data_IF_905901456515
#
_entry.id   IF_905901456515
#
_cell.length_a   1.000
_cell.length_b   1.000
_cell.length_c   1.000
_cell.angle_alpha   90.00
_cell.angle_beta   90.00
_cell.angle_gamma   90.00
#
_symmetry.space_group_name_H-M   'P 1'
#
loop_
_entity.id
_entity.type
_entity.pdbx_description
1 polymer ?
#
# COMPACT_ATOMS: atom_id res chain seq x y z
N UNK A 1 -3.10 -31.62 30.02
CA UNK A 1 -4.23 -31.18 28.92
C UNK A 1 -3.83 -31.56 27.02
N UNK A 2 -4.72 -32.10 26.68
CA UNK A 2 -4.74 -32.38 25.42
C UNK A 2 -4.00 -31.20 24.85
N UNK A 3 -3.73 -31.45 23.81
CA UNK A 3 -3.08 -30.35 22.86
C UNK A 3 -3.75 -30.72 21.93
N UNK A 4 -4.62 -29.54 21.44
CA UNK A 4 -5.39 -29.02 20.32
C UNK A 4 -4.72 -29.46 18.96
N UNK A 5 -5.43 -30.55 18.09
CA UNK A 5 -4.47 -30.44 16.50
C UNK A 5 -4.50 -29.07 16.11
N UNK A 6 -3.48 -28.73 15.86
CA UNK A 6 -2.81 -28.33 14.93
C UNK A 6 -3.44 -27.45 13.66
N UNK A 7 -3.91 -28.83 12.99
CA UNK A 7 -4.23 -29.27 12.01
C UNK A 7 -5.37 -28.48 11.24
N UNK A 8 -6.25 -29.30 12.66
CA UNK A 8 -7.51 -28.05 12.79
C UNK A 8 -8.03 -27.23 12.92
N UNK A 9 -6.99 -26.49 14.24
CA UNK A 9 -6.97 -24.75 14.10
C UNK A 9 -6.55 -24.15 12.72
N UNK A 10 -5.59 -24.67 12.24
CA UNK A 10 -5.27 -24.35 10.50
C UNK A 10 -6.51 -24.35 9.64
N UNK A 11 -7.11 -25.20 9.94
CA UNK A 11 -8.78 -25.21 8.98
C UNK A 11 -10.05 -24.40 9.24
N UNK A 12 -9.52 -24.01 10.62
CA UNK A 12 -10.95 -23.23 11.09
C UNK A 12 -10.45 -21.41 10.87
N UNK A 13 -9.13 -21.26 11.16
CA UNK A 13 -8.58 -20.05 10.23
C UNK A 13 -8.33 -19.81 8.76
N UNK A 14 -8.64 -20.48 8.08
CA UNK A 14 -8.62 -20.85 6.27
C UNK A 14 -10.14 -20.62 6.15
N UNK A 15 -10.97 -21.26 7.16
CA UNK A 15 -12.36 -21.59 6.54
C UNK A 15 -13.08 -19.82 7.23
N UNK A 16 -12.74 -18.91 8.01
CA UNK A 16 -12.88 -18.03 8.58
C UNK A 16 -12.21 -16.62 7.82
N UNK A 17 -11.02 -17.41 6.77
CA UNK A 17 -10.56 -16.07 6.21
C UNK A 17 -10.93 -16.01 4.69
N UNK A 18 -11.69 -17.31 4.16
CA UNK A 18 -12.35 -17.33 2.95
C UNK A 18 -13.49 -16.57 3.20
N UNK A 19 -14.58 -17.32 4.32
CA UNK A 19 -15.52 -16.71 4.59
C UNK A 19 -15.77 -15.12 4.07
N UNK A 20 -14.94 -14.47 5.24
CA UNK A 20 -14.59 -13.23 5.50
C UNK A 20 -14.21 -12.29 3.96
N UNK A 21 -13.41 -13.21 3.23
CA UNK A 21 -12.84 -12.38 2.11
C UNK A 21 -14.48 -12.19 1.01
N UNK A 22 -15.37 -13.17 1.37
CA UNK A 22 -16.41 -13.62 0.06
C UNK A 22 -17.56 -12.45 0.79
N UNK A 23 -17.77 -12.54 2.42
CA UNK A 23 -19.16 -11.99 3.05
C UNK A 23 -18.77 -10.44 3.71
N UNK A 24 -17.52 -10.16 4.17
CA UNK A 24 -16.99 -8.97 4.98
C UNK A 24 -17.23 -8.94 6.34
N UNK A 25 -17.53 -10.01 6.98
CA UNK A 25 -17.83 -10.15 8.18
C UNK A 25 -17.71 -11.68 9.03
N UNK A 26 -17.65 -11.82 9.49
CA UNK A 26 -17.32 -13.29 10.32
C UNK A 26 -18.05 -14.09 10.87
N UNK A 27 -17.70 -15.26 10.37
CA UNK A 27 -18.78 -16.57 10.10
C UNK A 27 -19.28 -16.53 11.22
N UNK A 28 -20.63 -17.51 11.49
CA UNK A 28 -21.14 -17.82 13.00
C UNK A 28 -20.47 -18.99 13.19
N UNK A 29 -20.33 -19.66 14.63
CA UNK A 29 -19.94 -20.72 15.40
C UNK A 29 -20.30 -21.79 14.41
N UNK A 30 -21.74 -21.79 14.13
CA UNK A 30 -22.54 -22.93 13.59
C UNK A 30 -22.12 -23.10 12.26
N UNK A 31 -21.47 -21.82 11.42
CA UNK A 31 -21.03 -22.38 9.94
C UNK A 31 -19.86 -22.58 10.11
N UNK A 32 -19.04 -22.51 10.88
CA UNK A 32 -17.60 -22.74 10.87
C UNK A 32 -17.94 -24.68 11.10
N UNK A 33 -18.31 -24.55 11.96
CA UNK A 33 -18.65 -26.26 12.24
C UNK A 33 -18.81 -27.04 11.11
N UNK A 34 -19.86 -26.29 10.36
CA UNK A 34 -20.15 -27.00 9.16
C UNK A 34 -18.79 -26.95 8.17
N UNK A 35 -18.25 -26.33 7.85
CA UNK A 35 -17.23 -25.85 7.31
C UNK A 35 -15.97 -26.81 7.36
N UNK A 36 -15.89 -27.22 8.62
CA UNK A 36 -14.59 -27.98 9.33
C UNK A 36 -15.16 -29.17 9.78
N UNK A 37 -16.11 -29.51 9.33
CA UNK A 37 -16.82 -30.94 10.15
C UNK A 37 -16.12 -31.37 11.48
N UNK A 38 -16.47 -29.89 12.94
CA UNK A 38 -16.63 -29.90 14.40
C UNK A 38 -18.19 -29.23 14.76
N UNK A 39 -18.71 -29.92 15.55
CA UNK A 39 -19.89 -29.86 16.79
C UNK A 39 -19.56 -28.44 17.63
N UNK A 40 -21.05 -27.73 17.16
CA UNK A 40 -20.60 -26.05 17.56
C UNK A 40 -19.52 -25.75 18.92
N UNK A 41 -20.26 -26.82 19.85
CA UNK A 41 -19.37 -26.30 20.86
C UNK A 41 -17.64 -26.66 20.75
N UNK A 42 -17.48 -27.58 20.47
CA UNK A 42 -15.85 -27.94 19.97
C UNK A 42 -14.96 -26.59 19.13
N UNK A 43 -16.30 -25.96 18.08
CA UNK A 43 -15.64 -24.70 17.62
C UNK A 43 -15.35 -23.71 18.31
N UNK A 44 -16.30 -23.17 19.48
CA UNK A 44 -16.13 -22.52 20.25
C UNK A 44 -14.87 -22.87 21.92
N UNK A 45 -14.60 -24.07 21.99
CA UNK A 45 -13.37 -23.94 22.55
C UNK A 45 -12.21 -24.23 21.84
N UNK A 46 -12.14 -24.60 20.38
CA UNK A 46 -10.90 -24.09 19.79
C UNK A 46 -10.82 -22.84 19.72
N UNK A 47 -11.56 -21.79 19.24
CA UNK A 47 -11.61 -20.07 19.37
C UNK A 47 -11.10 -19.78 20.69
N UNK A 48 -11.36 -20.12 21.76
CA UNK A 48 -11.13 -19.56 22.70
C UNK A 48 -9.52 -19.85 22.86
N UNK A 49 -9.10 -21.34 22.96
CA UNK A 49 -7.51 -21.61 22.85
C UNK A 49 -6.69 -20.66 22.27
N UNK A 50 -7.40 -21.01 20.36
CA UNK A 50 -6.56 -19.65 19.75
C UNK A 50 -6.58 -18.30 20.19
N UNK A 51 -7.56 -17.86 20.85
CA UNK A 51 -7.66 -16.60 21.27
C UNK A 51 -6.04 -16.25 22.25
N UNK A 52 -6.17 -17.53 23.39
CA UNK A 52 -5.43 -17.05 24.39
C UNK A 52 -4.07 -17.66 23.97
N UNK A 53 -3.49 -18.55 22.71
CA UNK A 53 -2.53 -18.74 22.49
C UNK A 53 -2.10 -17.42 20.92
N UNK A 54 -2.90 -16.51 20.85
CA UNK A 54 -2.67 -15.45 19.86
C UNK A 54 -2.97 -15.72 18.75
N UNK A 55 -3.08 -16.88 18.17
CA UNK A 55 -3.46 -17.34 16.85
C UNK A 55 -4.40 -16.23 15.85
N UNK A 56 -5.26 -16.09 16.56
CA UNK A 56 -6.30 -14.92 16.71
C UNK A 56 -7.06 -13.88 17.80
N UNK A 57 -8.18 -13.21 17.36
CA UNK A 57 -8.55 -12.31 18.56
C UNK A 57 -9.89 -12.74 18.16
N UNK A 58 -10.85 -13.23 19.44
CA UNK A 58 -12.16 -14.14 19.17
C UNK A 58 -12.75 -13.01 20.67
N UNK A 59 -13.64 -12.46 19.98
CA UNK A 59 -14.51 -11.20 21.08
C UNK A 59 -15.71 -10.65 20.83
N UNK A 60 -16.70 -10.88 21.83
CA UNK A 60 -17.89 -10.53 21.51
C UNK A 60 -18.82 -10.85 20.29
N UNK A 61 -18.64 -12.20 19.28
CA UNK A 61 -19.08 -12.82 17.94
C UNK A 61 -18.02 -12.08 17.03
N UNK A 62 -17.20 -11.65 17.18
CA UNK A 62 -16.37 -11.28 16.23
C UNK A 62 -15.19 -11.83 15.87
N UNK A 63 -14.28 -13.02 15.30
CA UNK A 63 -13.20 -13.42 15.12
C UNK A 63 -11.86 -12.29 13.89
N UNK A 64 -11.51 -11.93 14.29
CA UNK A 64 -10.42 -11.35 13.39
C UNK A 64 -9.01 -11.96 13.25
N UNK A 65 -8.50 -12.65 12.56
CA UNK A 65 -7.52 -13.65 12.31
C UNK A 65 -6.04 -12.41 12.01
N UNK A 66 -4.91 -13.23 11.97
CA UNK A 66 -3.90 -12.02 10.91
C UNK A 66 -4.27 -11.59 10.23
N UNK A 67 -5.00 -12.66 9.21
CA UNK A 67 -4.83 -12.22 7.87
C UNK A 67 -6.04 -11.21 7.81
N UNK A 68 -7.17 -11.15 8.44
CA UNK A 68 -8.24 -10.10 8.68
C UNK A 68 -7.69 -8.96 9.14
N UNK A 69 -6.80 -9.04 10.40
CA UNK A 69 -6.32 -7.38 10.64
C UNK A 69 -5.62 -7.30 9.72
N UNK A 70 -4.76 -7.75 8.92
CA UNK A 70 -3.79 -7.34 7.94
C UNK A 70 -4.45 -6.30 7.07
N UNK A 71 -5.47 -6.90 6.22
CA UNK A 71 -6.11 -6.29 5.83
C UNK A 71 -7.60 -5.47 5.58
N UNK A 72 -7.21 -5.68 7.55
CA UNK A 72 -8.73 -4.75 7.70
C UNK A 72 -7.45 -2.95 8.09
N UNK A 73 -6.23 -3.03 8.32
CA UNK A 73 -5.34 -1.57 9.01
C UNK A 73 -5.58 -0.46 7.80
N UNK A 74 -6.04 0.14 8.05
CA UNK A 74 -5.96 1.26 7.12
C UNK A 74 -4.64 1.73 7.16
N UNK A 75 -3.78 2.15 5.95
CA UNK A 75 -2.85 3.29 5.43
C UNK A 75 -3.33 4.32 5.48
N UNK A 76 -2.62 5.50 6.36
CA UNK A 76 -4.10 6.69 5.77
C UNK A 76 -2.56 7.10 4.73
N UNK A 77 -2.78 7.92 3.43
CA UNK A 77 -1.94 8.40 2.45
C UNK A 77 -2.71 10.08 2.41
N UNK A 78 -1.93 11.12 2.44
CA UNK A 78 -1.93 12.27 1.94
C UNK A 78 -1.73 12.56 0.74
N UNK A 79 -2.77 12.81 -0.24
CA UNK A 79 -2.92 13.33 -1.52
C UNK A 79 -2.07 14.78 -1.49
N UNK A 80 -0.74 14.60 -2.07
CA UNK A 80 -0.37 16.09 -2.05
C UNK A 80 -0.60 16.83 -3.47
N UNK A 81 -1.64 16.53 -4.39
CA UNK A 81 -1.79 17.52 -5.52
C UNK A 81 -0.84 17.06 -6.32
N UNK A 82 -0.62 18.10 -7.30
CA UNK A 82 0.63 17.88 -8.09
C UNK A 82 1.72 18.17 -7.19
N UNK A 83 2.96 17.92 -7.21
CA UNK A 83 4.29 18.25 -6.43
C UNK A 83 4.64 19.95 -6.38
N UNK A 84 4.40 20.20 -5.86
CA UNK A 84 4.79 21.77 -6.37
C UNK A 84 6.37 21.74 -5.77
N UNK A 85 7.00 22.92 -6.38
CA UNK A 85 8.42 23.12 -6.22
C UNK A 85 8.89 24.02 -4.58
N UNK A 86 9.75 23.94 -3.74
CA UNK A 86 10.18 25.00 -3.03
C UNK A 86 10.48 24.08 -1.40
N UNK A 87 9.96 22.82 -1.31
CA UNK A 87 10.31 22.58 0.35
C UNK A 87 10.56 20.90 0.26
N UNK A 88 11.43 20.12 1.06
CA UNK A 88 11.66 18.92 1.44
C UNK A 88 10.68 18.04 1.74
N UNK A 89 9.97 18.81 2.50
CA UNK A 89 8.76 17.84 3.35
C UNK A 89 7.37 18.56 2.71
N UNK A 90 6.39 17.87 2.64
CA UNK A 90 4.25 18.86 2.17
C UNK A 90 4.23 19.37 3.48
N UNK A 91 4.17 20.49 3.47
CA UNK A 91 3.74 21.35 4.59
C UNK A 91 1.58 20.52 4.52
N UNK A 92 0.70 20.79 5.61
CA UNK A 92 -0.37 20.74 5.64
C UNK A 92 -1.59 21.32 5.04
N UNK A 93 -0.75 22.87 4.07
CA UNK A 93 -1.53 23.16 3.22
C UNK A 93 -1.69 22.66 1.61
N UNK A 94 -0.67 22.02 1.37
CA UNK A 94 -0.49 20.92 0.20
C UNK A 94 -1.49 19.80 0.06
N UNK A 95 -2.06 19.41 1.38
CA UNK A 95 -2.75 18.32 1.69
C UNK A 95 -3.96 18.90 0.88
N UNK A 96 -4.39 17.97 -0.23
CA UNK A 96 -5.83 18.15 -0.81
C UNK A 96 -6.82 17.23 -0.08
N UNK A 97 -6.54 15.97 0.18
CA UNK A 97 -7.13 14.73 0.47
C UNK A 97 -6.51 13.61 1.19
N UNK A 98 -7.39 13.12 2.36
CA UNK A 98 -6.65 11.98 2.71
C UNK A 98 -7.49 10.85 1.97
N UNK A 99 -6.47 9.59 1.38
CA UNK A 99 -6.99 8.13 1.43
C UNK A 99 -6.56 7.22 2.16
N UNK A 100 -7.48 6.16 2.15
CA UNK A 100 -7.15 5.14 2.82
C UNK A 100 -6.59 3.82 2.54
N UNK A 101 -5.32 3.21 2.07
CA UNK A 101 -4.90 2.63 1.25
C UNK A 101 -5.14 0.76 2.28
N UNK A 102 -5.01 -0.48 1.51
CA UNK A 102 -5.38 -1.25 1.90
C UNK A 102 -4.16 -1.94 2.32
N UNK A 103 -3.66 -2.16 3.44
CA UNK A 103 -2.12 -2.67 4.14
C UNK A 103 -1.62 -3.71 2.90
N UNK A 104 -2.06 -4.70 2.52
CA UNK A 104 -2.58 -5.99 2.26
C UNK A 104 -2.12 -5.84 0.32
N UNK A 105 -2.66 -4.64 -0.01
CA UNK A 105 -1.90 -3.85 -1.34
C UNK A 105 -1.01 -3.12 -1.36
N UNK A 106 -0.95 -2.22 -0.23
CA UNK A 106 0.29 -1.32 -0.70
C UNK A 106 1.95 -1.51 0.40
N UNK A 107 1.22 -2.70 1.58
CA UNK A 107 2.22 -2.87 2.21
C UNK A 107 2.06 -1.86 3.57
N UNK A 108 3.31 -2.28 4.96
CA UNK A 108 3.22 -1.22 5.35
C UNK A 108 4.23 0.16 5.15
N UNK A 109 4.12 1.47 5.89
CA UNK A 109 4.75 1.93 5.56
C UNK A 109 4.32 3.60 5.80
N UNK A 110 4.34 4.52 5.81
CA UNK A 110 4.03 5.95 5.39
C UNK A 110 4.17 6.26 4.12
N UNK A 111 2.90 6.65 3.23
CA UNK A 111 2.54 6.87 1.99
C UNK A 111 2.09 7.96 2.37
N UNK A 112 2.25 8.65 0.58
CA UNK A 112 1.28 9.98 0.19
C UNK A 112 1.08 9.59 -1.32
N UNK A 113 0.23 10.41 -1.78
CA UNK A 113 -0.57 10.46 -3.05
C UNK A 113 -0.12 11.66 -3.61
N UNK A 114 0.44 10.91 -5.20
CA UNK A 114 0.53 12.77 -5.93
C UNK A 114 -0.27 12.38 -7.34
N UNK A 115 -0.21 13.21 -7.88
CA UNK A 115 -1.14 13.29 -8.93
C UNK A 115 0.23 13.07 -9.99
N UNK A 116 0.09 12.94 -11.26
CA UNK A 116 1.27 13.13 -12.10
C UNK A 116 1.18 14.29 -13.08
N UNK A 117 2.02 14.92 -13.56
CA UNK A 117 1.85 15.83 -14.71
C UNK A 117 3.27 15.80 -15.61
N UNK A 118 2.23 15.73 -16.93
CA UNK A 118 3.80 15.86 -18.01
C UNK A 118 3.69 14.04 -18.06
N UNK A 119 4.26 14.50 -19.15
CA UNK A 119 4.52 12.90 -20.07
C UNK A 119 6.05 12.63 -19.82
N UNK A 120 6.74 13.10 -19.22
CA UNK A 120 8.22 12.45 -18.88
C UNK A 120 8.61 11.09 -17.96
N UNK A 121 7.00 9.89 -18.07
CA UNK A 121 7.20 9.03 -17.14
C UNK A 121 6.24 8.11 -18.05
N UNK A 122 5.53 8.08 -19.57
CA UNK A 122 4.54 7.84 -20.12
C UNK A 122 5.62 6.02 -20.44
N UNK A 123 6.68 6.31 -20.57
CA UNK A 123 7.32 4.70 -21.14
C UNK A 123 7.06 3.88 -19.89
N UNK A 124 7.24 4.37 -18.79
CA UNK A 124 7.07 3.82 -17.89
C UNK A 124 5.33 3.43 -17.17
N UNK A 125 4.46 3.81 -18.26
CA UNK A 125 3.43 3.83 -18.06
C UNK A 125 2.13 4.69 -16.91
N UNK A 126 3.07 5.66 -16.54
CA UNK A 126 2.26 7.04 -16.03
C UNK A 126 2.28 7.97 -16.72
N UNK A 127 1.23 7.91 -16.62
CA UNK A 127 0.17 9.17 -17.50
C UNK A 127 -0.50 10.60 -17.01
N UNK A 128 -0.28 11.83 -17.54
CA UNK A 128 -1.00 12.56 -17.11
C UNK A 128 -2.26 12.57 -16.40
N UNK A 129 -2.60 12.91 -14.94
CA UNK A 129 -3.51 12.74 -14.14
C UNK A 129 -3.59 11.44 -13.16
N UNK A 130 -2.10 10.36 -13.47
CA UNK A 130 -2.49 9.00 -12.72
C UNK A 130 -1.82 9.75 -11.38
N UNK A 131 -2.70 8.52 -10.45
CA UNK A 131 -2.19 8.57 -9.22
C UNK A 131 -1.22 7.96 -9.15
N UNK A 132 0.02 8.59 -8.25
CA UNK A 132 0.88 8.23 -7.82
C UNK A 132 1.22 7.56 -6.45
N UNK A 133 1.27 6.10 -6.01
CA UNK A 133 1.16 6.24 -4.32
C UNK A 133 2.88 5.92 -4.50
N UNK A 134 3.27 6.93 -3.35
CA UNK A 134 5.07 6.75 -3.12
C UNK A 134 5.05 6.24 -1.19
N UNK A 135 5.75 5.75 -1.32
CA UNK A 135 6.25 5.32 0.26
C UNK A 135 7.35 6.38 0.56
N UNK A 136 6.94 7.23 1.39
CA UNK A 136 8.22 8.19 1.83
C UNK A 136 9.34 7.74 2.38
N UNK A 137 10.42 8.21 1.96
CA UNK A 137 11.75 7.62 2.37
C UNK A 137 12.47 8.16 1.75
N UNK A 138 13.54 8.46 2.31
CA UNK A 138 15.04 9.57 1.73
C UNK A 138 16.19 8.29 1.23
N UNK A 139 16.03 6.80 1.09
CA UNK A 139 16.88 6.18 0.46
C UNK A 139 16.07 5.68 -1.02
N UNK A 140 16.60 5.29 -1.87
CA UNK A 140 16.54 4.58 -3.19
C UNK A 140 17.28 4.00 -3.50
N UNK A 141 17.29 3.35 -4.33
CA UNK A 141 18.05 2.31 -5.04
C UNK A 141 17.92 2.28 -6.89
N UNK A 142 19.14 2.33 -7.21
CA UNK A 142 19.34 2.21 -8.46
C UNK A 142 17.95 1.39 -9.45
N UNK A 143 17.49 1.92 -10.23
CA UNK A 143 16.08 1.93 -10.95
C UNK A 143 14.78 2.12 -10.34
N UNK A 144 14.95 2.61 -8.84
CA UNK A 144 13.39 2.77 -8.46
C UNK A 144 12.95 4.46 -9.06
N UNK A 145 12.09 4.55 -8.90
CA UNK A 145 11.35 5.61 -9.79
C UNK A 145 10.99 6.46 -8.52
N UNK A 146 11.52 7.69 -8.38
CA UNK A 146 11.44 8.76 -7.13
C UNK A 146 10.74 9.56 -7.45
N UNK A 147 10.24 10.32 -6.43
CA UNK A 147 10.09 11.18 -6.15
C UNK A 147 11.13 12.16 -5.65
N UNK A 148 11.77 13.28 -6.11
CA UNK A 148 13.20 14.13 -6.29
C UNK A 148 13.24 15.59 -6.37
N UNK A 149 13.29 16.32 -4.98
CA UNK A 149 13.38 17.53 -5.19
C UNK A 149 14.98 17.61 -5.59
N UNK A 150 14.99 18.04 -6.87
CA UNK A 150 16.91 18.98 -7.59
C UNK A 150 16.82 20.23 -7.44
N UNK A 151 17.27 21.39 -6.88
CA UNK A 151 17.23 22.59 -6.91
C UNK A 151 16.25 23.29 -6.73
N UNK A 152 15.35 22.94 -5.95
CA UNK A 152 14.07 23.47 -5.81
C UNK A 152 12.82 23.04 -6.07
N UNK A 153 13.20 21.42 -7.34
CA UNK A 153 11.91 21.47 -8.47
C UNK A 153 11.74 20.15 -7.69
N UNK A 154 10.67 20.00 -7.56
CA UNK A 154 9.93 18.50 -7.63
C UNK A 154 10.21 17.90 -8.94
N UNK A 155 10.49 16.56 -8.94
CA UNK A 155 10.08 15.68 -9.84
C UNK A 155 10.14 14.30 -9.63
N UNK A 156 9.42 13.46 -11.01
CA UNK A 156 9.50 12.18 -10.76
C UNK A 156 10.24 11.64 -11.68
N UNK A 157 11.07 10.99 -11.97
CA UNK A 157 11.98 10.28 -12.74
C UNK A 157 12.61 8.59 -12.19
N UNK A 158 13.12 8.48 -12.71
CA UNK A 158 13.63 6.99 -12.61
C UNK A 158 15.16 7.30 -12.12
N UNK A 159 15.73 6.78 -10.67
CA UNK A 159 16.94 6.91 -10.93
C UNK A 159 17.89 5.94 -11.39
N UNK A 160 18.88 6.21 -11.99
CA UNK A 160 20.00 5.63 -12.40
C UNK A 160 21.49 6.08 -11.50
N UNK A 161 22.24 5.05 -11.85
CA UNK A 161 23.55 5.30 -10.46
C UNK A 161 24.48 4.42 -10.97
N UNK A 162 25.40 5.27 -12.03
CA UNK A 162 26.82 4.76 -12.82
C UNK A 162 27.79 5.19 -12.46
N UNK A 163 28.79 3.92 -11.56
CA UNK A 163 30.20 4.97 -11.05
C UNK A 163 30.01 5.84 -9.94
N UNK A 164 29.12 5.87 -8.86
CA UNK A 164 29.15 6.75 -7.89
C UNK A 164 28.60 7.81 -8.82
N UNK A 165 27.61 8.24 -9.74
CA UNK A 165 27.38 9.06 -10.20
C UNK A 165 25.67 8.72 -10.37
N UNK A 166 24.75 9.77 -10.07
CA UNK A 166 23.77 9.94 -9.82
C UNK A 166 22.94 10.95 -11.16
N UNK A 167 22.27 9.80 -11.61
CA UNK A 167 21.21 10.85 -12.65
C UNK A 167 19.49 11.08 -12.90
N UNK A 168 18.76 11.62 -12.79
CA UNK A 168 17.34 11.22 -12.96
C UNK A 168 17.03 11.06 -14.73
N UNK A 169 16.01 9.91 -14.86
CA UNK A 169 16.16 9.35 -16.25
C UNK A 169 14.87 9.20 -16.54
N UNK A 170 14.00 10.33 -17.35
CA UNK A 170 12.73 10.75 -17.78
C UNK A 170 12.37 8.96 -18.48
N UNK A 171 11.20 8.19 -18.04
CA UNK A 171 10.84 7.32 -19.40
C UNK A 171 10.31 7.84 -20.30
N UNK A 172 11.05 8.45 -21.03
CA UNK A 172 10.45 8.98 -22.36
C UNK A 172 11.68 9.48 -23.23
N UNK A 173 11.28 8.72 -24.44
CA UNK A 173 12.75 8.83 -25.01
C UNK A 173 13.08 10.42 -25.93
N UNK A 174 12.19 11.40 -26.01
CA UNK A 174 12.00 12.32 -26.31
C UNK A 174 12.71 13.27 -25.67
N UNK A 175 13.27 13.15 -24.51
CA UNK A 175 13.51 13.58 -22.94
C UNK A 175 15.04 12.98 -22.67
N UNK A 176 16.10 13.81 -22.47
CA UNK A 176 17.78 13.63 -21.86
C UNK A 176 17.50 13.51 -20.22
N UNK A 177 18.58 12.08 -19.80
CA UNK A 177 18.96 12.26 -18.52
C UNK A 177 19.17 13.43 -17.76
N UNK A 178 18.94 14.20 -16.81
CA UNK A 178 19.00 14.58 -15.63
C UNK A 178 20.58 14.45 -14.98
N UNK A 179 21.71 14.86 -14.99
CA UNK A 179 22.60 14.68 -14.15
C UNK A 179 23.11 15.26 -13.32
N UNK A 180 23.06 14.91 -11.68
CA UNK A 180 23.58 15.21 -10.68
C UNK A 180 24.53 15.44 -10.59
N UNK A 181 24.75 16.91 -10.24
CA UNK A 181 26.34 17.61 -10.16
C UNK A 181 26.82 17.56 -8.64
N UNK A 182 27.75 18.02 -8.15
CA UNK A 182 28.27 18.10 -6.61
C UNK A 182 27.79 19.65 -6.17
N UNK A 183 27.37 20.15 -6.83
CA UNK A 183 26.41 21.61 -6.37
C UNK A 183 25.20 21.63 -6.36
N UNK A 184 24.83 20.69 -6.72
CA UNK A 184 23.32 20.48 -6.68
C UNK A 184 22.33 20.35 -5.45
N UNK A 185 21.15 20.85 -5.41
CA UNK A 185 20.63 20.53 -3.80
C UNK A 185 19.60 19.33 -4.54
N UNK A 186 20.20 18.18 -4.22
CA UNK A 186 19.29 16.57 -4.43
C UNK A 186 19.02 16.29 -3.25
N UNK A 187 17.80 15.79 -2.73
CA UNK A 187 16.78 15.16 -2.02
C UNK A 187 15.96 14.09 -2.77
N UNK A 188 15.93 12.77 -2.30
CA UNK A 188 14.94 11.78 -2.65
C UNK A 188 13.80 11.70 -1.11
N UNK A 189 12.90 12.37 -1.65
CA UNK A 189 11.22 12.46 -1.17
C UNK A 189 10.48 11.07 -0.89
N UNK A 190 10.25 10.48 -2.04
CA UNK A 190 9.94 8.84 -1.91
C UNK A 190 10.23 7.67 -3.03
N UNK A 191 10.12 6.66 -3.11
CA UNK A 191 9.88 5.87 -3.96
C UNK A 191 8.92 5.59 -4.53
N UNK A 192 7.97 5.69 -5.39
CA UNK A 192 7.04 5.04 -6.17
C UNK A 192 6.54 3.72 -5.97
N UNK A 193 5.43 3.42 -5.88
CA UNK A 193 5.04 1.76 -5.66
C UNK A 193 4.23 1.57 -6.49
N UNK A 194 3.10 1.86 -6.47
CA UNK A 194 1.84 1.94 -7.21
C UNK A 194 1.29 3.25 -8.28
N UNK A 195 0.55 2.84 -9.45
CA UNK A 195 -0.39 3.65 -10.41
C UNK A 195 -1.29 3.04 -10.11
N UNK A 196 -2.22 3.90 -9.52
CA UNK A 196 -3.99 4.12 -10.00
C UNK A 196 -4.23 5.14 -11.11
N UNK A 197 -5.10 3.88 -11.91
CA UNK A 197 -5.17 5.07 -13.34
C UNK A 197 -7.29 4.72 -13.58
N UNK A 198 -7.32 5.77 -13.56
CA UNK A 198 -8.59 5.58 -14.22
C UNK A 198 -8.69 5.49 -15.84
N UNK A 199 -9.46 4.15 -15.96
CA UNK A 199 -9.29 3.01 -16.94
C UNK A 199 -10.56 3.23 -18.20
N UNK A 200 -11.86 4.13 -17.56
CA UNK A 200 -12.87 4.21 -17.71
C UNK A 200 -13.11 5.95 -17.95
N UNK A 201 -13.58 6.25 -19.19
CA UNK A 201 -13.89 7.61 -19.75
C UNK A 201 -15.31 8.26 -19.38
N UNK A 202 -15.93 7.62 -18.64
CA UNK A 202 -17.32 7.48 -18.07
C UNK A 202 -17.79 7.53 -16.67
N UNK A 203 -17.32 7.87 -15.84
CA UNK A 203 -16.84 8.35 -14.62
C UNK A 203 -17.33 9.34 -14.63
N UNK A 204 -17.07 10.51 -15.21
CA UNK A 204 -17.14 11.80 -14.62
C UNK A 204 -18.19 11.97 -14.90
N UNK A 205 -19.55 11.99 -15.19
CA UNK A 205 -21.19 11.99 -15.31
C UNK A 205 -21.88 11.47 -13.75
N UNK A 206 -21.07 11.24 -12.68
CA UNK A 206 -21.81 11.19 -11.41
C UNK A 206 -21.47 12.14 -10.50
N UNK A 207 -21.66 13.32 -10.50
CA UNK A 207 -21.19 14.22 -9.81
C UNK A 207 -23.23 14.69 -9.24
#
# INVERSE_FOLDING_TARGET
>A
MRSKDPVMMQKIIDFIDEYYMIHQKSPSMAMIGEGVDLHRSNVQRYLKDMDAEGLLKYKAKNIITPAIEKNSRPVVAAHVGTVRCGTPEFEEQDIDAYYTLPEAIFGKGDFYILTAKGDSMIEAGIEEGDLVVVRKTHEAQKGDIVVALLNGENTLKRLKIFRGKYSLHPENSSMEDIPIGKEDEFYIQGVATHIIKHIASSIDKLK
#
